data_IF_494510981487
#
_entry.id   IF_494510981487
#
_cell.length_a   1.000
_cell.length_b   1.000
_cell.length_c   1.000
_cell.angle_alpha   90.00
_cell.angle_beta   90.00
_cell.angle_gamma   90.00
#
_symmetry.space_group_name_H-M   'P 1'
#
loop_
_entity.id
_entity.type
_entity.pdbx_description
1 polymer ?
#
# COMPACT_ATOMS: atom_id res chain seq x y z
N UNK A 1 37.41 53.66 -12.98
CA UNK A 1 37.17 54.45 -12.21
C UNK A 1 36.13 53.80 -11.24
N UNK A 2 35.71 52.61 -10.02
CA UNK A 2 36.07 53.19 -8.59
C UNK A 2 35.04 53.95 -7.59
N UNK A 3 34.42 53.76 -6.89
CA UNK A 3 33.77 54.12 -5.48
C UNK A 3 32.32 54.11 -5.45
N UNK A 4 31.83 52.98 -4.86
CA UNK A 4 31.72 52.52 -3.03
C UNK A 4 31.01 53.61 -2.75
N UNK A 5 29.66 52.72 -2.50
CA UNK A 5 28.71 53.14 -1.12
C UNK A 5 27.82 52.31 -0.30
N UNK A 6 28.56 52.45 0.88
CA UNK A 6 27.69 50.81 1.69
C UNK A 6 26.40 50.99 2.65
N UNK A 7 25.59 50.39 2.66
CA UNK A 7 24.83 50.10 3.60
C UNK A 7 24.39 50.70 4.20
N UNK A 8 22.84 50.60 4.86
CA UNK A 8 22.42 50.61 6.06
C UNK A 8 21.98 48.92 6.60
N UNK A 9 22.25 48.73 7.67
CA UNK A 9 21.99 47.54 8.64
C UNK A 9 20.52 47.94 9.15
N UNK A 10 20.01 46.40 9.60
CA UNK A 10 18.85 46.31 10.53
C UNK A 10 17.56 45.26 10.48
N UNK A 11 17.25 43.94 10.94
CA UNK A 11 16.18 43.75 10.70
C UNK A 11 16.42 41.71 11.20
N UNK A 12 16.65 41.20 12.47
CA UNK A 12 17.52 40.46 12.80
C UNK A 12 16.05 39.42 12.59
N UNK A 13 16.47 37.78 12.29
CA UNK A 13 16.01 37.18 12.44
C UNK A 13 15.65 36.49 13.68
N UNK A 14 15.00 35.94 14.38
CA UNK A 14 15.18 34.99 15.68
C UNK A 14 15.07 33.30 14.87
N UNK A 15 16.50 33.11 15.88
CA UNK A 15 16.89 31.84 15.82
C UNK A 15 16.12 30.76 16.71
N UNK A 16 16.70 29.41 16.29
CA UNK A 16 15.65 28.38 17.14
C UNK A 16 16.26 28.24 18.49
N UNK A 17 15.95 28.20 19.50
CA UNK A 17 16.06 27.43 20.62
C UNK A 17 15.13 26.40 20.95
N UNK A 18 15.86 24.95 20.57
CA UNK A 18 15.53 23.42 21.17
C UNK A 18 16.48 23.61 22.88
N UNK A 19 15.58 22.81 23.50
CA UNK A 19 16.53 22.65 25.33
C UNK A 19 16.34 23.64 26.22
N UNK A 20 15.03 23.72 26.72
CA UNK A 20 14.69 22.96 28.05
C UNK A 20 13.06 23.16 28.61
N UNK A 21 13.04 21.88 28.91
CA UNK A 21 12.29 21.10 30.07
C UNK A 21 11.89 19.77 30.08
N UNK A 22 12.86 18.61 30.41
CA UNK A 22 12.12 17.43 30.44
C UNK A 22 12.06 17.46 32.03
N UNK A 23 11.07 16.79 32.99
CA UNK A 23 10.78 16.47 33.83
C UNK A 23 9.88 17.92 34.78
N UNK A 24 8.38 17.98 34.10
CA UNK A 24 7.68 17.52 35.70
C UNK A 24 6.22 16.36 34.89
N UNK A 25 6.37 15.34 35.67
CA UNK A 25 5.44 14.26 35.54
C UNK A 25 4.52 14.30 37.46
N UNK A 26 4.11 15.66 37.70
CA UNK A 26 3.20 15.63 38.33
C UNK A 26 2.20 14.97 38.65
N UNK A 27 1.71 13.51 38.82
CA UNK A 27 0.69 12.33 39.13
C UNK A 27 -0.41 13.92 39.29
N UNK A 28 -0.85 13.73 38.10
CA UNK A 28 -2.55 14.00 38.08
C UNK A 28 -3.30 12.89 38.41
N UNK A 29 -4.07 12.81 39.41
CA UNK A 29 -5.05 11.60 39.88
C UNK A 29 -6.10 11.43 38.64
N UNK A 30 -5.99 10.27 38.73
CA UNK A 30 -7.29 9.32 37.68
C UNK A 30 -8.91 10.43 38.72
N UNK A 31 -8.95 10.89 38.37
CA UNK A 31 -10.70 11.41 38.28
C UNK A 31 -11.13 10.78 37.33
N UNK A 32 -11.68 9.51 37.61
CA UNK A 32 -12.64 8.94 36.67
C UNK A 32 -13.43 9.57 35.55
N UNK A 33 -12.80 8.79 34.41
CA UNK A 33 -12.75 8.90 33.22
C UNK A 33 -13.52 8.83 32.73
N UNK A 34 -14.74 9.69 31.90
CA UNK A 34 -16.12 9.29 31.47
C UNK A 34 -15.45 7.94 30.04
N UNK A 35 -16.24 6.92 30.19
CA UNK A 35 -15.97 5.99 29.22
C UNK A 35 -17.51 6.28 28.24
N UNK A 36 -17.88 7.04 26.89
CA UNK A 36 -18.86 7.39 26.31
C UNK A 36 -19.30 5.85 25.40
N UNK A 37 -20.43 6.21 25.17
CA UNK A 37 -21.33 5.00 24.68
C UNK A 37 -20.51 4.86 23.46
N UNK A 38 -20.86 3.41 22.98
CA UNK A 38 -20.22 3.42 21.50
C UNK A 38 -21.16 3.30 20.53
N UNK A 39 -20.82 3.83 19.25
CA UNK A 39 -21.77 4.32 18.44
C UNK A 39 -23.13 3.62 17.96
N UNK A 40 -22.68 2.28 17.88
CA UNK A 40 -23.43 1.23 17.36
C UNK A 40 -24.55 0.97 18.61
N UNK A 41 -24.72 1.54 19.56
CA UNK A 41 -25.30 1.65 21.09
C UNK A 41 -26.03 2.63 21.37
N UNK A 42 -25.58 4.20 20.38
CA UNK A 42 -25.49 5.52 20.85
C UNK A 42 -26.83 5.70 19.85
N UNK A 43 -27.79 6.46 20.91
CA UNK A 43 -28.80 7.54 20.11
C UNK A 43 -28.99 9.17 20.73
N UNK A 44 -29.13 9.89 19.44
CA UNK A 44 -28.81 11.42 19.37
C UNK A 44 -30.13 11.77 19.41
N UNK A 45 -30.56 12.91 20.74
CA UNK A 45 -32.16 13.45 20.58
C UNK A 45 -31.72 14.57 19.30
N UNK A 46 -32.83 14.49 18.72
CA UNK A 46 -33.32 15.80 17.98
C UNK A 46 -34.80 16.63 18.44
N UNK A 47 -34.77 17.26 18.83
CA UNK A 47 -35.78 18.28 19.28
C UNK A 47 -35.50 19.67 19.12
N UNK A 48 -36.22 20.27 18.57
CA UNK A 48 -36.86 22.06 18.07
C UNK A 48 -37.60 22.07 18.92
N UNK A 49 -37.13 23.74 19.42
CA UNK A 49 -38.31 24.34 20.41
C UNK A 49 -39.89 23.92 20.18
N UNK A 50 -40.28 23.12 20.99
CA UNK A 50 -41.62 22.62 20.55
C UNK A 50 -42.18 21.06 20.19
N UNK A 51 -41.07 20.83 19.69
CA UNK A 51 -41.62 19.70 19.40
C UNK A 51 -40.78 18.27 20.56
N UNK A 52 -41.71 16.89 20.32
CA UNK A 52 -41.60 15.92 20.94
C UNK A 52 -39.98 15.17 21.10
N UNK A 53 -38.90 15.15 21.95
CA UNK A 53 -37.63 14.60 21.53
C UNK A 53 -37.39 13.88 21.55
N UNK A 54 -37.25 13.27 19.45
CA UNK A 54 -36.90 12.30 19.72
C UNK A 54 -35.73 11.73 19.09
N UNK A 55 -35.77 10.18 20.16
CA UNK A 55 -33.96 9.82 19.73
C UNK A 55 -34.02 8.77 18.76
N UNK A 56 -33.14 9.06 17.85
CA UNK A 56 -32.60 8.54 16.66
C UNK A 56 -31.27 7.85 16.63
N UNK A 57 -30.70 6.23 16.40
CA UNK A 57 -29.71 6.45 16.74
C UNK A 57 -28.51 6.89 16.04
N UNK A 58 -27.53 7.27 16.48
CA UNK A 58 -26.08 7.66 15.59
C UNK A 58 -25.96 7.23 14.83
N UNK A 59 -25.75 5.95 14.45
CA UNK A 59 -25.66 5.81 13.29
C UNK A 59 -26.95 5.65 12.41
N UNK A 60 -27.35 6.34 11.98
CA UNK A 60 -28.36 6.42 10.79
C UNK A 60 -28.67 7.59 9.43
N UNK A 61 -29.37 7.17 8.67
CA UNK A 61 -28.93 8.26 7.24
C UNK A 61 -29.67 9.28 7.59
N UNK A 62 -30.43 9.80 8.71
CA UNK A 62 -30.84 11.40 8.76
C UNK A 62 -29.69 12.26 8.90
N UNK A 63 -28.42 11.83 9.60
CA UNK A 63 -27.00 12.59 9.82
C UNK A 63 -26.28 12.83 8.60
N UNK A 64 -26.43 12.19 7.45
CA UNK A 64 -26.03 12.49 6.23
C UNK A 64 -25.96 13.78 5.96
N UNK A 65 -25.02 14.49 5.35
CA UNK A 65 -25.00 15.71 4.92
C UNK A 65 -25.26 15.94 3.13
N UNK A 66 -26.25 16.41 2.81
CA UNK A 66 -26.44 16.14 0.94
C UNK A 66 -25.29 16.82 0.71
N UNK A 67 -25.10 16.28 -0.04
CA UNK A 67 -23.61 16.99 -0.84
C UNK A 67 -23.49 15.89 -2.32
N UNK A 68 -22.49 16.70 -2.85
CA UNK A 68 -21.98 15.69 -4.37
C UNK A 68 -20.80 15.89 -4.08
N UNK A 69 -20.23 14.43 -3.90
CA UNK A 69 -18.95 14.12 -3.85
C UNK A 69 -18.33 13.80 -5.63
N UNK A 70 -17.07 15.30 -5.64
CA UNK A 70 -16.68 15.14 -6.92
C UNK A 70 -15.78 13.76 -6.78
N UNK A 71 -15.14 13.46 -8.00
CA UNK A 71 -14.01 12.07 -8.63
C UNK A 71 -12.92 13.12 -9.11
N UNK A 72 -11.30 12.58 -7.81
CA UNK A 72 -10.50 12.64 -8.78
C UNK A 72 -10.37 12.58 -9.93
N UNK A 73 -9.34 13.17 -10.79
CA UNK A 73 -8.66 13.56 -12.07
C UNK A 73 -7.43 13.88 -11.90
N UNK A 74 -6.04 13.44 -12.42
CA UNK A 74 -5.09 13.36 -12.51
C UNK A 74 -5.08 14.90 -13.66
N UNK A 75 -4.04 15.86 -12.93
CA UNK A 75 -3.62 16.37 -13.43
C UNK A 75 -3.54 16.84 -15.40
N UNK A 76 -4.03 17.98 -15.94
CA UNK A 76 -4.06 17.31 -17.19
C UNK A 76 -2.81 17.69 -17.05
N UNK A 77 -1.84 16.94 -18.69
CA UNK A 77 -0.77 16.74 -19.02
C UNK A 77 -0.39 17.16 -20.42
N UNK A 78 0.88 17.67 -20.34
CA UNK A 78 1.03 18.62 -22.04
C UNK A 78 0.87 17.55 -23.04
N UNK A 79 0.46 18.09 -23.98
CA UNK A 79 0.55 16.96 -25.31
C UNK A 79 2.23 16.32 -25.41
N UNK A 80 2.30 15.65 -26.70
CA UNK A 80 3.72 15.70 -27.14
C UNK A 80 4.81 16.91 -27.79
N UNK A 81 3.82 18.08 -27.96
CA UNK A 81 4.48 19.38 -28.11
C UNK A 81 4.74 20.02 -26.94
N UNK A 82 4.54 19.18 -26.00
CA UNK A 82 4.70 20.67 -24.46
C UNK A 82 3.43 21.04 -24.23
N UNK A 83 2.30 21.24 -24.82
CA UNK A 83 1.23 22.29 -24.71
C UNK A 83 0.39 21.63 -24.02
N UNK A 84 -0.56 22.30 -22.74
CA UNK A 84 -1.52 22.04 -22.36
C UNK A 84 -2.58 22.54 -23.17
N UNK A 85 -4.38 21.98 -23.57
CA UNK A 85 -5.44 22.61 -23.56
C UNK A 85 -5.22 23.79 -22.88
N UNK A 86 -6.14 25.56 -23.87
CA UNK A 86 -6.26 25.98 -22.59
C UNK A 86 -7.18 26.23 -22.09
N UNK A 87 -7.13 26.62 -20.73
CA UNK A 87 -8.02 26.63 -19.70
C UNK A 87 -7.89 25.24 -19.17
N UNK A 88 -7.50 24.43 -19.49
CA UNK A 88 -7.41 23.48 -18.64
C UNK A 88 -7.24 23.06 -17.34
N UNK A 89 -5.96 23.11 -17.31
CA UNK A 89 -5.59 23.61 -15.71
C UNK A 89 -6.44 24.27 -14.88
N UNK A 90 -6.79 25.07 -15.25
CA UNK A 90 -7.93 26.42 -14.71
C UNK A 90 -8.75 25.53 -14.27
N UNK A 91 -9.50 25.60 -14.85
CA UNK A 91 -10.68 24.34 -14.73
C UNK A 91 -10.17 22.59 -13.83
N UNK A 92 -8.88 22.62 -14.25
CA UNK A 92 -8.50 21.07 -13.11
C UNK A 92 -8.09 21.70 -11.79
N UNK A 93 -7.61 22.76 -11.71
CA UNK A 93 -7.21 23.45 -10.24
C UNK A 93 -8.89 23.72 -9.30
N UNK A 94 -10.02 24.07 -10.17
CA UNK A 94 -11.17 24.54 -9.75
C UNK A 94 -11.90 23.69 -9.10
N UNK A 95 -11.71 22.27 -9.93
CA UNK A 95 -12.50 21.16 -9.48
C UNK A 95 -11.85 19.93 -8.25
N UNK A 96 -10.59 20.51 -8.30
CA UNK A 96 -9.91 19.97 -7.04
C UNK A 96 -10.08 20.92 -6.18
N UNK A 97 -10.02 21.87 -5.94
CA UNK A 97 -10.69 22.73 -4.69
C UNK A 97 -12.02 22.60 -4.63
N UNK A 98 -13.06 21.95 -5.18
CA UNK A 98 -14.19 21.45 -4.45
C UNK A 98 -13.69 20.30 -3.84
N UNK A 99 -13.04 19.42 -4.41
CA UNK A 99 -12.78 18.09 -4.02
C UNK A 99 -11.96 17.85 -2.75
N UNK A 100 -10.89 18.92 -2.67
CA UNK A 100 -10.26 19.11 -1.38
C UNK A 100 -11.11 19.68 -0.33
N UNK A 101 -12.11 20.92 -0.58
CA UNK A 101 -13.04 21.00 0.28
C UNK A 101 -14.13 20.27 1.09
N UNK A 102 -14.59 19.15 -0.23
CA UNK A 102 -15.65 18.17 0.17
C UNK A 102 -14.79 16.92 1.29
N UNK A 103 -13.83 16.50 1.18
CA UNK A 103 -12.78 15.79 1.80
C UNK A 103 -12.42 16.70 3.35
N UNK A 104 -11.93 17.63 3.44
CA UNK A 104 -11.82 18.46 4.91
C UNK A 104 -13.50 18.28 5.55
N UNK A 105 -14.04 18.85 4.94
CA UNK A 105 -15.68 18.61 5.18
C UNK A 105 -15.82 17.68 5.88
N UNK A 106 -15.52 16.62 5.25
CA UNK A 106 -15.70 14.87 6.06
C UNK A 106 -14.86 14.43 6.98
N UNK A 107 -13.51 15.25 6.81
CA UNK A 107 -12.55 15.12 8.03
C UNK A 107 -13.42 16.27 9.11
N UNK A 108 -14.05 16.88 8.67
CA UNK A 108 -14.75 17.99 10.12
C UNK A 108 -15.41 17.46 10.70
N UNK A 109 -16.19 16.47 10.07
CA UNK A 109 -17.62 15.90 10.48
C UNK A 109 -17.79 15.01 11.88
N UNK A 110 -18.13 15.60 13.08
CA UNK A 110 -18.33 14.73 14.17
C UNK A 110 -18.64 12.91 14.18
N UNK A 111 -18.03 12.48 14.57
CA UNK A 111 -17.55 10.92 14.93
C UNK A 111 -19.44 10.36 14.15
N UNK A 112 -20.63 10.61 14.86
CA UNK A 112 -21.51 9.99 14.63
C UNK A 112 -21.99 10.45 12.90
N UNK A 113 -21.42 11.70 12.40
CA UNK A 113 -22.09 12.21 11.23
C UNK A 113 -21.15 11.77 10.33
N UNK A 114 -19.53 11.31 10.50
CA UNK A 114 -18.44 10.77 9.67
C UNK A 114 -19.18 9.49 9.48
N UNK A 115 -19.38 8.49 10.11
CA UNK A 115 -19.81 7.31 10.40
C UNK A 115 -20.96 7.40 9.20
N UNK A 116 -22.14 8.10 9.70
CA UNK A 116 -23.43 8.05 8.55
C UNK A 116 -23.27 8.59 7.72
N UNK A 117 -21.92 8.78 7.15
CA UNK A 117 -21.73 9.53 5.67
C UNK A 117 -21.28 8.22 5.57
N UNK A 118 -20.33 7.60 5.55
CA UNK A 118 -19.42 6.62 5.50
C UNK A 118 -20.27 5.54 4.87
N UNK A 119 -21.71 5.15 5.62
CA UNK A 119 -22.39 3.89 5.39
C UNK A 119 -23.42 4.26 4.77
N UNK A 120 -23.84 5.39 4.57
CA UNK A 120 -25.14 5.63 3.94
C UNK A 120 -25.04 6.54 2.56
N UNK A 121 -23.62 6.96 2.10
CA UNK A 121 -23.47 7.89 0.75
C UNK A 121 -22.40 6.87 -0.22
N UNK A 122 -22.72 6.32 -0.62
CA UNK A 122 -21.61 5.61 -1.98
C UNK A 122 -20.89 6.57 -2.38
N UNK A 123 -21.27 7.60 -2.75
CA UNK A 123 -20.76 8.59 -3.37
C UNK A 123 -18.98 9.09 -3.19
N UNK A 124 -19.08 8.95 -1.73
CA UNK A 124 -17.86 9.10 -0.67
C UNK A 124 -17.02 8.29 -1.18
N UNK A 125 -17.82 6.89 -1.08
CA UNK A 125 -16.27 5.61 -1.78
C UNK A 125 -16.25 6.17 -3.13
N UNK A 126 -17.09 6.06 -4.31
CA UNK A 126 -16.59 6.65 -5.40
C UNK A 126 -15.70 7.73 -5.42
N UNK A 127 -15.78 8.70 -5.02
CA UNK A 127 -15.01 9.54 -4.55
C UNK A 127 -13.24 9.61 -4.02
N UNK A 128 -13.58 8.67 -2.86
CA UNK A 128 -12.13 8.06 -2.22
C UNK A 128 -11.58 7.03 -3.37
N UNK A 129 -12.29 6.02 -3.63
CA UNK A 129 -11.73 5.36 -5.07
C UNK A 129 -11.26 5.68 -6.06
N UNK A 130 -11.62 7.14 -6.17
CA UNK A 130 -10.87 7.08 -7.65
C UNK A 130 -9.96 7.82 -7.59
N UNK A 131 -9.47 8.58 -6.82
CA UNK A 131 -8.06 8.85 -5.91
C UNK A 131 -7.20 8.06 -6.01
N UNK A 132 -7.39 6.79 -5.63
CA UNK A 132 -6.47 6.15 -4.87
C UNK A 132 -6.26 5.28 -6.19
N UNK A 133 -6.99 4.94 -7.50
CA UNK A 133 -7.36 3.95 -8.80
C UNK A 133 -6.06 4.98 -9.82
N UNK A 134 -6.39 6.30 -9.59
CA UNK A 134 -5.23 7.28 -10.85
C UNK A 134 -4.70 7.91 -9.81
N UNK A 135 -4.34 8.54 -8.69
CA UNK A 135 -3.14 8.74 -8.12
C UNK A 135 -1.85 8.25 -8.47
N UNK A 136 -1.10 9.48 -8.64
CA UNK A 136 0.48 8.99 -8.87
C UNK A 136 1.18 8.17 -7.82
N UNK A 137 1.73 7.06 -8.48
CA UNK A 137 2.53 6.71 -7.22
C UNK A 137 4.14 6.93 -7.71
N UNK A 138 5.02 6.64 -6.33
CA UNK A 138 6.49 6.34 -6.24
C UNK A 138 7.29 6.82 -7.32
N UNK A 139 7.04 5.72 -8.20
CA UNK A 139 7.69 5.51 -9.14
C UNK A 139 6.94 6.22 -11.18
N UNK A 140 6.25 6.82 -11.02
CA UNK A 140 5.74 7.46 -11.93
C UNK A 140 6.36 8.39 -12.43
N UNK A 141 6.68 8.91 -13.34
CA UNK A 141 7.30 9.87 -13.90
C UNK A 141 6.48 11.06 -14.38
N UNK A 142 5.82 12.13 -12.98
CA UNK A 142 5.04 12.69 -13.57
C UNK A 142 5.83 13.71 -12.65
N UNK A 143 6.27 14.60 -13.92
CA UNK A 143 6.49 16.38 -13.63
C UNK A 143 5.24 17.55 -13.32
N UNK A 144 4.94 17.60 -12.18
CA UNK A 144 3.71 18.54 -11.93
C UNK A 144 4.30 19.82 -12.07
N UNK A 145 3.59 20.72 -12.16
CA UNK A 145 3.61 22.47 -12.06
C UNK A 145 3.57 22.66 -10.90
N UNK A 146 4.36 24.21 -10.30
CA UNK A 146 4.07 24.80 -8.83
C UNK A 146 2.77 24.99 -8.71
N UNK A 147 1.67 24.92 -9.49
CA UNK A 147 0.35 25.07 -9.03
C UNK A 147 -0.63 23.69 -8.64
N UNK A 148 -0.12 22.52 -10.06
CA UNK A 148 -0.70 21.91 -9.51
C UNK A 148 -0.25 20.88 -8.48
N UNK A 149 0.91 21.16 -8.01
CA UNK A 149 1.64 20.00 -7.47
C UNK A 149 1.08 20.22 -5.68
N UNK A 150 0.92 21.28 -5.14
CA UNK A 150 0.39 21.89 -3.93
C UNK A 150 -1.27 20.92 -3.72
N UNK A 151 -1.80 20.95 -5.02
CA UNK A 151 -3.87 20.33 -4.82
C UNK A 151 -3.05 18.92 -4.59
N UNK A 152 -2.41 18.56 -5.73
CA UNK A 152 -2.20 16.94 -5.80
C UNK A 152 -1.66 16.02 -4.21
N UNK A 153 -0.92 17.04 -3.52
CA UNK A 153 0.09 16.82 -2.44
C UNK A 153 -1.53 17.09 -1.43
N UNK A 154 -1.98 18.29 -1.60
CA UNK A 154 -3.08 18.42 -0.02
C UNK A 154 -4.47 16.52 -0.22
N UNK A 155 -4.30 16.68 -1.89
CA UNK A 155 -5.73 15.59 -2.01
C UNK A 155 -5.29 14.02 -1.44
N UNK A 156 -3.81 13.98 -1.85
CA UNK A 156 -3.47 13.00 -1.40
C UNK A 156 -3.23 13.00 0.15
N UNK A 157 -2.70 13.70 1.16
CA UNK A 157 -3.05 14.06 2.29
C UNK A 157 -4.23 13.67 2.93
N UNK A 158 -5.30 14.24 2.36
CA UNK A 158 -6.58 14.47 3.06
C UNK A 158 -7.43 13.04 2.55
N UNK A 159 -7.13 11.96 1.50
CA UNK A 159 -7.82 11.35 0.84
C UNK A 159 -7.16 9.91 1.96
N UNK A 160 -5.87 10.16 2.38
CA UNK A 160 -5.17 9.05 3.40
C UNK A 160 -5.63 9.57 4.69
N UNK A 161 -5.97 10.97 5.41
CA UNK A 161 -6.55 11.01 6.79
C UNK A 161 -8.04 10.16 6.46
N UNK A 162 -8.56 10.34 5.46
CA UNK A 162 -9.81 9.42 5.34
C UNK A 162 -10.40 7.94 5.79
N UNK A 163 -9.17 7.69 4.73
CA UNK A 163 -8.77 6.22 5.32
C UNK A 163 -8.56 5.79 6.42
N UNK A 164 -7.73 6.74 7.20
CA UNK A 164 -7.19 6.34 8.23
C UNK A 164 -8.42 6.17 9.49
N UNK A 165 -8.61 7.34 9.42
CA UNK A 165 -10.53 7.88 10.11
C UNK A 165 -10.96 6.43 10.26
N UNK A 166 -11.74 6.04 8.83
CA UNK A 166 -12.41 4.75 8.40
C UNK A 166 -11.74 3.38 8.95
N UNK A 167 -10.68 3.18 8.99
CA UNK A 167 -9.95 2.10 9.81
C UNK A 167 -10.00 2.22 11.22
N UNK A 168 -9.97 3.21 11.46
CA UNK A 168 -9.81 3.73 13.38
C UNK A 168 -11.49 3.59 14.23
N UNK A 169 -11.58 2.15 14.52
CA UNK A 169 -12.72 1.72 15.04
C UNK A 169 -13.00 2.78 16.50
N UNK A 170 -11.36 3.63 17.63
CA UNK A 170 -11.87 4.23 18.49
C UNK A 170 -11.16 5.46 18.14
N UNK A 171 -11.59 6.38 17.93
CA UNK A 171 -10.80 7.84 17.53
C UNK A 171 -10.95 8.13 18.67
N UNK A 172 -11.60 8.34 20.09
CA UNK A 172 -11.22 8.78 21.46
C UNK A 172 -12.14 8.04 22.77
N UNK A 173 -12.32 8.21 23.81
CA UNK A 173 -12.89 7.43 24.91
C UNK A 173 -14.43 7.63 24.41
N UNK A 174 -14.91 8.65 24.34
CA UNK A 174 -16.09 8.67 23.84
C UNK A 174 -16.73 8.79 22.59
N UNK A 175 -16.10 8.50 21.33
CA UNK A 175 -16.40 7.88 19.99
C UNK A 175 -15.42 6.57 19.54
N UNK A 176 -16.19 5.75 19.55
CA UNK A 176 -15.56 4.72 19.25
C UNK A 176 -16.52 3.98 19.04
N UNK A 177 -16.59 2.47 18.14
CA UNK A 177 -17.36 1.55 17.96
C UNK A 177 -16.78 0.35 18.52
N UNK A 178 -18.28 -0.47 18.65
CA UNK A 178 -17.79 -1.60 19.08
C UNK A 178 -17.10 -2.74 18.29
N UNK A 179 -15.67 -3.08 18.63
CA UNK A 179 -14.28 -3.90 17.52
C UNK A 179 -15.78 -4.53 16.66
N UNK A 180 -16.25 -6.19 16.96
CA UNK A 180 -17.15 -6.59 16.17
C UNK A 180 -17.87 -5.87 15.47
N UNK A 181 -18.80 -5.02 15.81
CA UNK A 181 -19.60 -4.24 15.05
C UNK A 181 -18.93 -3.45 13.65
N UNK A 182 -18.28 -2.67 14.22
CA UNK A 182 -16.46 -1.73 12.98
C UNK A 182 -16.65 -2.78 12.38
N UNK A 183 -15.96 -4.27 12.07
CA UNK A 183 -15.27 -5.00 11.77
C UNK A 183 -16.55 -5.62 10.54
N UNK A 184 -17.64 -5.50 10.79
CA UNK A 184 -18.86 -6.11 10.01
C UNK A 184 -19.44 -4.46 9.31
N UNK A 185 -19.17 -3.45 9.96
CA UNK A 185 -19.07 -2.05 8.98
C UNK A 185 -18.32 -2.26 7.95
N UNK A 186 -17.42 -1.67 8.03
CA UNK A 186 -16.06 -1.85 6.85
C UNK A 186 -16.22 -2.54 5.94
N UNK A 187 -16.89 -3.91 6.31
CA UNK A 187 -16.88 -5.38 5.48
C UNK A 187 -18.44 -4.95 4.63
N UNK A 188 -19.08 -5.32 5.31
CA UNK A 188 -20.71 -4.93 4.74
C UNK A 188 -21.21 -4.14 3.66
N UNK A 189 -20.51 -2.62 4.20
CA UNK A 189 -20.39 -1.81 3.27
C UNK A 189 -19.44 -1.29 2.13
N UNK A 190 -18.55 -2.67 2.25
CA UNK A 190 -17.44 -2.01 1.15
C UNK A 190 -16.54 -1.01 0.86
N UNK A 191 -16.22 -0.57 2.88
CA UNK A 191 -15.66 0.51 2.47
C UNK A 191 -13.62 0.01 2.39
N UNK A 192 -13.38 -1.11 2.60
CA UNK A 192 -12.45 -2.30 1.99
C UNK A 192 -12.82 -2.97 1.74
N UNK A 193 -11.61 -3.11 0.95
CA UNK A 193 -11.55 -4.67 -0.22
C UNK A 193 -9.69 -4.77 -0.33
N UNK A 194 -9.53 -5.68 -0.65
CA UNK A 194 -8.06 -6.32 -1.04
C UNK A 194 -7.68 -5.55 -2.22
N UNK A 195 -7.98 -5.25 -3.18
CA UNK A 195 -7.67 -4.09 -3.93
C UNK A 195 -7.48 -2.68 -3.25
N UNK A 196 -8.64 -1.90 -2.63
CA UNK A 196 -7.89 -0.90 -2.08
C UNK A 196 -6.62 -0.86 -0.78
N UNK A 197 -6.83 -1.89 -0.39
CA UNK A 197 -5.73 -2.26 0.70
C UNK A 197 -4.05 -2.18 0.01
N UNK A 198 -4.50 -3.17 -1.34
CA UNK A 198 -2.88 -2.89 -2.15
C UNK A 198 -2.54 -1.37 -2.53
N UNK A 199 -3.79 -0.45 -3.45
CA UNK A 199 -3.43 0.81 -3.79
C UNK A 199 -2.90 1.34 -2.71
N UNK A 200 -3.43 1.19 -1.26
CA UNK A 200 -3.54 2.16 -0.29
C UNK A 200 -1.90 1.92 0.61
N UNK A 201 -1.65 0.73 0.13
CA UNK A 201 0.28 0.46 0.63
C UNK A 201 1.01 1.03 -0.61
N UNK A 202 0.64 0.83 -2.13
CA UNK A 202 1.36 1.21 -2.89
C UNK A 202 1.35 2.90 -2.66
N UNK A 203 0.09 3.43 -2.86
CA UNK A 203 0.44 4.54 -2.61
C UNK A 203 1.13 5.74 -1.57
N UNK A 204 0.51 5.03 -0.05
CA UNK A 204 1.23 5.51 1.16
C UNK A 204 2.38 4.79 1.82
N UNK A 205 2.49 3.49 1.46
CA UNK A 205 3.79 3.11 1.76
C UNK A 205 4.77 3.76 2.37
N UNK A 206 5.57 4.18 1.12
CA UNK A 206 7.19 4.73 0.98
C UNK A 206 6.71 6.08 2.58
N UNK A 207 6.20 6.85 2.53
CA UNK A 207 5.58 7.74 3.12
C UNK A 207 5.22 8.23 4.57
N UNK A 208 4.19 6.98 4.65
CA UNK A 208 3.48 7.00 5.69
C UNK A 208 3.25 5.18 6.37
N UNK A 209 4.35 4.44 6.14
CA UNK A 209 4.41 3.04 6.71
C UNK A 209 4.34 2.57 7.82
N UNK A 210 4.64 3.57 8.68
CA UNK A 210 4.19 3.09 10.33
C UNK A 210 2.55 2.97 10.42
N UNK A 211 1.93 4.34 10.51
CA UNK A 211 0.85 4.86 10.23
C UNK A 211 -0.15 3.38 9.54
N UNK A 212 0.12 3.52 8.29
CA UNK A 212 -0.21 2.24 7.46
C UNK A 212 -0.57 1.03 7.71
N UNK A 213 1.12 0.46 8.27
CA UNK A 213 0.89 -0.80 8.64
C UNK A 213 -0.17 -0.81 10.12
N UNK A 214 -0.54 -0.25 11.17
CA UNK A 214 -1.27 -0.26 12.03
C UNK A 214 -2.81 0.26 11.56
N UNK A 215 -2.51 0.90 10.40
CA UNK A 215 -4.09 1.04 9.44
C UNK A 215 -4.76 -0.69 8.82
N UNK A 216 -3.76 -1.10 8.31
CA UNK A 216 -4.08 -2.80 7.64
C UNK A 216 -3.70 -3.67 8.65
N UNK A 217 -2.69 -3.26 9.80
CA UNK A 217 -3.10 -4.49 10.79
C UNK A 217 -4.41 -4.45 11.80
N UNK A 218 -5.12 -2.80 11.72
CA UNK A 218 -6.24 -3.03 12.47
C UNK A 218 -7.68 -3.54 11.69
N UNK A 219 -7.69 -3.06 10.08
CA UNK A 219 -8.36 -3.89 9.35
C UNK A 219 -9.04 -4.99 9.96
N UNK A 220 -7.83 -5.75 8.94
CA UNK A 220 -7.77 -7.61 9.52
C UNK A 220 -7.88 -7.71 11.10
N UNK A 221 -7.58 -7.18 12.05
CA UNK A 221 -8.00 -7.85 13.08
C UNK A 221 -9.01 -7.79 13.33
N UNK A 222 -9.98 -6.79 13.26
CA UNK A 222 -11.44 -6.74 13.25
C UNK A 222 -12.53 -6.90 12.26
N UNK A 223 -11.75 -7.23 11.50
CA UNK A 223 -12.10 -8.41 10.24
C UNK A 223 -11.46 -9.61 9.72
N UNK A 224 -11.29 -10.44 10.19
CA UNK A 224 -10.54 -11.84 9.84
C UNK A 224 -11.41 -12.23 8.14
N UNK A 225 -12.26 -12.17 7.62
CA UNK A 225 -13.16 -12.28 6.99
C UNK A 225 -12.23 -11.70 5.02
N UNK A 226 -11.49 -10.85 5.54
CA UNK A 226 -10.08 -10.28 4.14
C UNK A 226 -8.98 -11.15 4.23
N UNK A 227 -8.81 -12.34 5.48
CA UNK A 227 -7.90 -13.14 5.04
C UNK A 227 -8.53 -13.84 3.98
N UNK A 228 -9.80 -14.41 4.03
CA UNK A 228 -9.99 -15.61 2.87
C UNK A 228 -10.13 -14.96 1.77
N UNK A 229 -10.41 -13.48 1.62
CA UNK A 229 -10.45 -12.21 0.12
C UNK A 229 -9.12 -12.29 -0.33
N UNK A 230 -8.29 -12.41 0.40
CA UNK A 230 -6.32 -12.15 0.18
C UNK A 230 -6.18 -13.75 -0.34
N UNK A 231 -6.32 -14.68 0.15
CA UNK A 231 -6.20 -15.92 -0.44
C UNK A 231 -6.78 -16.17 -1.73
N UNK A 232 -8.43 -15.59 -1.89
CA UNK A 232 -8.81 -15.38 -3.20
C UNK A 232 -8.30 -14.91 -4.42
N UNK A 233 -7.36 -13.68 -3.92
CA UNK A 233 -6.74 -12.61 -5.14
C UNK A 233 -5.75 -13.27 -4.86
N UNK A 234 -4.64 -13.91 -4.54
CA UNK A 234 -3.68 -14.68 -4.52
C UNK A 234 -3.33 -15.57 -5.42
N UNK A 235 -4.74 -16.52 -5.75
CA UNK A 235 -5.14 -16.86 -6.98
C UNK A 235 -5.56 -16.96 -7.70
N UNK A 236 -6.06 -15.64 -7.77
CA UNK A 236 -6.60 -14.83 -8.99
C UNK A 236 -5.28 -13.78 -9.93
N UNK A 237 -4.30 -13.18 -8.62
CA UNK A 237 -2.53 -13.03 -9.09
C UNK A 237 -2.13 -14.43 -9.58
N UNK A 238 -2.39 -15.11 -9.58
CA UNK A 238 -1.08 -16.68 -10.01
C UNK A 238 -1.80 -16.42 -11.41
N UNK A 239 -3.44 -16.99 -11.56
CA UNK A 239 -4.18 -17.20 -12.95
C UNK A 239 -3.71 -16.05 -14.17
N UNK A 240 -3.63 -14.76 -13.72
CA UNK A 240 -3.23 -13.54 -14.12
C UNK A 240 -1.92 -13.78 -14.84
N UNK A 241 -0.51 -14.10 -13.77
CA UNK A 241 0.72 -13.92 -14.00
C UNK A 241 0.99 -15.49 -15.03
N UNK A 242 0.23 -16.63 -14.84
CA UNK A 242 -0.01 -17.19 -16.27
C UNK A 242 -0.26 -16.80 -17.86
N UNK A 243 -1.48 -16.24 -17.80
CA UNK A 243 -1.44 -15.47 -18.98
C UNK A 243 -0.63 -14.49 -19.55
N UNK A 244 0.31 -13.80 -18.11
CA UNK A 244 1.11 -13.18 -18.76
C UNK A 244 2.56 -13.95 -19.69
N UNK A 245 2.84 -14.99 -18.98
CA UNK A 245 3.56 -16.18 -19.78
C UNK A 245 3.14 -16.32 -21.01
N UNK A 246 2.28 -16.93 -21.02
CA UNK A 246 0.82 -17.19 -22.78
C UNK A 246 1.38 -16.03 -23.58
N UNK A 247 1.22 -14.81 -23.44
CA UNK A 247 1.26 -13.61 -23.84
C UNK A 247 2.93 -13.39 -24.22
N UNK A 248 3.80 -13.54 -23.43
CA UNK A 248 5.14 -13.89 -23.71
C UNK A 248 5.48 -15.12 -24.35
N UNK A 249 4.60 -16.42 -24.67
CA UNK A 249 5.05 -17.01 -25.57
C UNK A 249 6.05 -18.39 -24.32
N UNK A 250 6.52 -17.81 -23.46
CA UNK A 250 7.47 -18.66 -22.20
C UNK A 250 6.96 -19.34 -21.15
N UNK A 251 5.24 -19.54 -21.26
CA UNK A 251 4.21 -20.55 -20.51
C UNK A 251 5.21 -22.15 -20.48
N UNK A 252 5.80 -22.83 -19.54
CA UNK A 252 5.98 -24.13 -19.14
C UNK A 252 4.87 -25.53 -19.66
N UNK A 253 4.21 -24.88 -20.48
CA UNK A 253 3.08 -25.97 -21.00
C UNK A 253 4.57 -27.23 -21.06
N UNK A 254 4.51 -29.02 -20.78
CA UNK A 254 5.18 -29.88 -20.66
C UNK A 254 4.73 -30.15 -22.51
N UNK A 255 3.85 -29.58 -23.01
CA UNK A 255 3.75 -30.13 -24.17
C UNK A 255 4.25 -29.28 -25.08
N UNK A 256 4.92 -30.38 -26.30
CA UNK A 256 5.94 -29.98 -27.51
C UNK A 256 4.85 -28.76 -28.46
N UNK A 257 5.43 -27.90 -28.02
CA UNK A 257 5.05 -26.77 -29.34
C UNK A 257 5.36 -26.95 -30.81
N UNK A 258 4.64 -27.37 -31.74
CA UNK A 258 4.74 -27.45 -33.05
C UNK A 258 6.09 -26.68 -33.88
N UNK A 259 6.93 -26.70 -34.14
CA UNK A 259 7.88 -26.21 -34.66
C UNK A 259 7.47 -25.63 -36.20
N UNK A 260 7.25 -24.53 -35.89
CA UNK A 260 6.42 -23.27 -36.79
C UNK A 260 5.30 -23.10 -36.59
N UNK A 261 4.60 -22.87 -35.35
CA UNK A 261 3.62 -22.11 -34.94
C UNK A 261 4.08 -20.83 -35.04
N UNK A 262 3.35 -20.01 -35.82
CA UNK A 262 3.45 -18.20 -35.88
C UNK A 262 3.31 -17.76 -34.15
N UNK A 263 4.77 -17.30 -33.71
CA UNK A 263 4.81 -16.42 -32.49
C UNK A 263 4.12 -15.22 -33.39
N UNK A 264 2.65 -14.72 -32.74
CA UNK A 264 2.89 -13.25 -33.16
C UNK A 264 3.37 -12.77 -32.35
N UNK A 265 4.36 -11.63 -33.28
CA UNK A 265 5.49 -10.49 -32.59
C UNK A 265 4.63 -9.88 -31.64
N UNK A 266 4.72 -9.41 -30.37
CA UNK A 266 4.00 -9.19 -29.65
C UNK A 266 4.82 -7.37 -29.67
N UNK A 267 3.23 -7.02 -29.76
CA UNK A 267 3.26 -5.33 -30.18
C UNK A 267 4.19 -4.55 -28.93
N UNK A 268 4.93 -3.93 -29.51
CA UNK A 268 5.39 -2.49 -28.46
C UNK A 268 4.29 -1.98 -27.27
N UNK A 269 3.09 -1.98 -27.66
CA UNK A 269 1.95 -1.27 -26.49
C UNK A 269 1.45 -2.55 -25.84
N UNK A 270 1.54 -3.64 -26.32
CA UNK A 270 1.39 -4.95 -25.32
C UNK A 270 2.44 -5.22 -24.66
N UNK A 271 3.90 -4.46 -25.04
CA UNK A 271 5.42 -5.01 -24.11
C UNK A 271 5.03 -4.27 -22.82
N UNK A 272 4.66 -2.66 -23.55
CA UNK A 272 4.38 -1.61 -22.34
C UNK A 272 3.45 -1.89 -21.52
N UNK A 273 2.52 -2.36 -21.56
CA UNK A 273 0.86 -2.52 -20.98
C UNK A 273 1.60 -3.79 -19.67
N UNK A 274 2.18 -4.89 -20.16
CA UNK A 274 2.37 -6.43 -19.43
C UNK A 274 3.98 -5.60 -18.61
N UNK A 275 4.25 -4.82 -18.82
CA UNK A 275 5.81 -4.15 -17.79
C UNK A 275 5.22 -3.12 -16.63
N UNK A 276 4.25 -2.56 -16.98
CA UNK A 276 3.96 -1.57 -16.07
C UNK A 276 2.18 -2.84 -15.35
N UNK A 277 1.63 -3.39 -15.91
CA UNK A 277 0.94 -4.41 -14.78
C UNK A 277 1.83 -5.06 -14.01
N UNK A 278 3.02 -5.44 -14.39
CA UNK A 278 3.92 -6.48 -13.80
C UNK A 278 4.76 -6.17 -12.79
N UNK A 279 5.06 -4.75 -12.92
CA UNK A 279 5.51 -3.44 -12.14
C UNK A 279 4.46 -3.20 -10.81
N UNK A 280 3.15 -3.18 -11.01
CA UNK A 280 2.11 -2.84 -9.89
C UNK A 280 2.01 -4.25 -9.35
N UNK A 281 1.59 -4.62 -9.89
CA UNK A 281 0.96 -5.97 -9.23
C UNK A 281 2.04 -6.67 -7.95
N UNK A 282 3.52 -6.75 -8.50
CA UNK A 282 4.48 -7.18 -7.71
C UNK A 282 5.39 -6.03 -6.68
N UNK A 283 4.98 -4.81 -7.12
CA UNK A 283 5.10 -3.72 -6.27
C UNK A 283 3.71 -3.50 -4.90
N UNK A 284 2.88 -3.80 -5.38
CA UNK A 284 1.65 -3.93 -4.41
C UNK A 284 1.75 -5.00 -3.71
N UNK A 285 1.86 -6.10 -4.02
CA UNK A 285 2.17 -7.46 -3.15
C UNK A 285 3.39 -6.94 -2.49
N UNK A 286 4.25 -6.25 -2.49
CA UNK A 286 5.57 -6.36 -1.83
C UNK A 286 5.13 -5.51 -0.96
N UNK A 287 5.01 -4.20 -1.36
CA UNK A 287 4.65 -3.20 0.03
C UNK A 287 3.47 -3.68 1.22
N UNK A 288 2.55 -4.21 0.36
CA UNK A 288 1.55 -5.01 1.64
C UNK A 288 1.90 -6.03 2.52
N UNK A 289 2.80 -7.02 1.77
CA UNK A 289 3.89 -8.40 3.14
C UNK A 289 4.33 -7.31 3.60
N UNK A 290 4.97 -5.94 3.46
CA UNK A 290 6.05 -5.54 4.29
C UNK A 290 5.66 -4.90 5.37
N UNK A 291 4.16 -3.99 5.04
CA UNK A 291 3.53 -3.36 6.18
C UNK A 291 2.66 -4.48 6.92
N UNK A 292 2.25 -5.56 6.08
CA UNK A 292 1.34 -6.32 7.53
C UNK A 292 1.86 -7.83 7.06
N UNK A 293 3.08 -8.24 7.65
CA UNK A 293 3.37 -9.46 7.65
C UNK A 293 2.69 -10.68 7.33
N UNK A 294 2.10 -10.44 8.22
CA UNK A 294 0.95 -11.75 8.45
C UNK A 294 0.37 -12.05 6.98
N UNK A 295 0.44 -11.10 6.64
CA UNK A 295 -0.50 -11.73 5.14
C UNK A 295 0.56 -12.50 4.23
N UNK A 296 1.86 -12.97 4.61
CA UNK A 296 2.76 -13.72 3.72
C UNK A 296 2.37 -15.07 4.19
N UNK A 297 1.88 -15.23 4.79
CA UNK A 297 1.41 -16.49 5.35
C UNK A 297 0.06 -17.24 3.73
N UNK A 298 -0.80 -16.72 3.69
CA UNK A 298 -1.34 -16.53 1.97
C UNK A 298 -1.13 -16.83 1.38
N UNK A 299 0.27 -15.54 1.02
CA UNK A 299 0.81 -16.25 -0.45
C UNK A 299 1.46 -17.83 -0.21
N UNK A 300 2.41 -18.19 0.86
CA UNK A 300 3.17 -19.03 1.57
C UNK A 300 2.00 -20.40 0.97
N UNK A 301 1.05 -20.33 1.64
CA UNK A 301 0.19 -21.84 1.22
C UNK A 301 -0.26 -21.86 -0.42
N UNK A 302 -0.34 -20.95 -1.21
CA UNK A 302 -0.07 -20.71 -2.70
C UNK A 302 1.09 -21.23 -2.69
N UNK A 303 2.37 -21.44 -2.55
CA UNK A 303 3.90 -21.53 -2.59
C UNK A 303 4.08 -20.54 -3.32
N UNK A 304 3.46 -19.27 -3.42
CA UNK A 304 3.87 -17.89 -4.73
C UNK A 304 5.09 -17.90 -4.62
N UNK A 305 5.98 -18.01 -3.32
CA UNK A 305 7.31 -18.05 -3.78
C UNK A 305 8.21 -18.58 -4.30
N UNK A 306 7.50 -20.02 -4.61
CA UNK A 306 8.18 -20.60 -5.92
C UNK A 306 8.11 -20.63 -7.25
N UNK A 307 6.58 -19.73 -7.06
CA UNK A 307 5.89 -19.49 -8.71
C UNK A 307 6.63 -18.51 -9.15
N UNK A 308 6.86 -17.45 -8.06
CA UNK A 308 7.86 -16.29 -8.21
C UNK A 308 8.88 -16.33 -8.69
N UNK A 309 9.93 -17.45 -7.97
CA UNK A 309 11.24 -17.70 -8.46
C UNK A 309 11.20 -18.16 -10.28
N UNK A 310 10.16 -19.43 -10.74
CA UNK A 310 10.21 -19.49 -11.55
C UNK A 310 9.51 -18.86 -12.89
N UNK A 311 8.92 -17.91 -12.71
CA UNK A 311 8.02 -16.56 -13.22
C UNK A 311 9.67 -16.01 -13.70
N UNK A 312 10.23 -15.46 -12.44
CA UNK A 312 11.20 -14.13 -12.77
C UNK A 312 12.03 -15.27 -14.01
N UNK A 313 12.75 -16.06 -13.71
CA UNK A 313 13.79 -16.89 -14.39
C UNK A 313 13.14 -16.75 -15.92
N UNK A 314 11.44 -16.77 -16.25
CA UNK A 314 11.41 -17.25 -17.56
C UNK A 314 11.08 -15.48 -18.18
N UNK A 315 10.04 -15.08 -17.66
CA UNK A 315 9.39 -13.62 -18.00
C UNK A 315 10.44 -12.35 -18.21
N UNK A 316 11.84 -12.40 -17.25
CA UNK A 316 12.67 -11.72 -17.00
C UNK A 316 13.53 -11.36 -18.17
N UNK A 317 14.13 -12.30 -18.41
CA UNK A 317 14.58 -12.54 -19.75
C UNK A 317 13.60 -12.49 -21.18
N UNK A 318 12.94 -12.67 -21.09
CA UNK A 318 11.86 -12.60 -22.29
C UNK A 318 11.44 -10.99 -22.88
N UNK A 319 11.32 -10.23 -21.29
CA UNK A 319 11.07 -9.08 -21.56
C UNK A 319 12.25 -8.23 -21.94
N UNK A 320 13.55 -8.96 -21.46
CA UNK A 320 14.41 -8.39 -22.07
C UNK A 320 14.72 -8.19 -23.66
N UNK A 321 14.91 -9.45 -24.01
CA UNK A 321 14.89 -9.72 -25.26
C UNK A 321 13.85 -8.79 -25.96
N UNK A 322 12.51 -8.61 -25.73
CA UNK A 322 11.68 -7.75 -26.07
C UNK A 322 12.16 -6.34 -26.50
N UNK A 323 12.69 -6.44 -25.43
CA UNK A 323 13.26 -4.78 -25.30
C UNK A 323 14.30 -4.75 -26.27
N UNK A 324 15.02 -5.64 -26.45
CA UNK A 324 16.30 -4.99 -27.26
C UNK A 324 15.86 -5.37 -28.44
N UNK A 325 14.52 -6.29 -28.72
CA UNK A 325 14.26 -6.07 -30.70
C UNK A 325 13.31 -4.88 -30.92
N UNK A 326 12.58 -4.41 -30.05
CA UNK A 326 11.58 -3.00 -30.18
C UNK A 326 12.85 -1.58 -29.68
N UNK A 327 14.14 -1.92 -29.43
CA UNK A 327 14.49 -0.43 -28.69
C UNK A 327 14.63 0.44 -29.86
N UNK A 328 14.57 0.39 -31.00
CA UNK A 328 14.56 1.20 -32.59
C UNK A 328 13.14 1.53 -32.82
N UNK A 329 11.92 1.40 -32.19
CA UNK A 329 10.46 1.34 -32.43
C UNK A 329 10.58 3.25 -31.95
N UNK A 330 9.65 3.62 -33.08
CA UNK A 330 9.14 5.04 -33.00
C UNK A 330 8.45 4.77 -31.28
N UNK A 331 7.78 4.19 -30.75
CA UNK A 331 6.93 3.91 -30.09
C UNK A 331 7.62 3.49 -28.17
N UNK A 332 8.76 3.46 -28.28
CA UNK A 332 10.31 3.25 -27.47
C UNK A 332 10.01 3.74 -26.45
N UNK A 333 9.60 4.23 -25.25
CA UNK A 333 9.93 4.81 -24.08
C UNK A 333 10.93 4.12 -23.13
N UNK A 334 12.21 4.65 -23.35
CA UNK A 334 13.46 4.24 -22.21
C UNK A 334 13.33 4.14 -20.85
N UNK A 335 12.49 4.19 -20.64
CA UNK A 335 12.33 4.33 -19.28
C UNK A 335 11.42 3.43 -18.46
N UNK A 336 10.82 2.51 -19.37
CA UNK A 336 10.62 1.36 -19.18
C UNK A 336 11.39 0.06 -18.67
N UNK A 337 12.51 0.40 -19.45
CA UNK A 337 13.92 -0.60 -18.35
C UNK A 337 13.80 -0.33 -16.90
N UNK A 338 14.00 1.04 -16.65
CA UNK A 338 13.20 1.31 -15.30
C UNK A 338 12.38 0.89 -14.78
N UNK A 339 11.02 0.53 -14.97
CA UNK A 339 10.15 -0.11 -15.08
C UNK A 339 10.24 -2.07 -14.66
N UNK A 340 11.15 -2.76 -15.15
CA UNK A 340 11.92 -3.94 -15.05
C UNK A 340 12.56 -3.90 -14.22
N UNK A 341 13.76 -2.62 -13.56
CA UNK A 341 14.38 -3.25 -12.85
C UNK A 341 13.66 -3.27 -11.56
N UNK A 342 12.71 -1.93 -11.27
CA UNK A 342 12.00 -2.43 -9.82
C UNK A 342 10.51 -3.17 -10.29
N UNK A 343 10.04 -4.15 -11.44
CA UNK A 343 9.63 -5.38 -10.82
C UNK A 343 10.16 -6.45 -10.72
N UNK A 344 12.26 -6.25 -10.82
CA UNK A 344 12.63 -7.49 -10.48
C UNK A 344 13.22 -7.12 -9.46
N UNK A 345 13.34 -6.13 -8.26
CA UNK A 345 13.49 -5.78 -6.98
C UNK A 345 11.99 -6.07 -6.28
N UNK A 346 11.27 -5.83 -6.95
CA UNK A 346 9.84 -6.05 -6.19
C UNK A 346 9.72 -7.47 -5.65
N UNK A 347 9.75 -8.66 -6.88
CA UNK A 347 9.73 -9.78 -6.53
C UNK A 347 10.85 -10.36 -5.78
N UNK A 348 11.87 -10.04 -6.06
CA UNK A 348 12.71 -10.61 -5.05
C UNK A 348 12.77 -10.26 -3.63
N UNK A 349 12.32 -8.93 -3.24
CA UNK A 349 11.78 -8.69 -1.93
C UNK A 349 10.29 -8.96 -1.18
N UNK A 350 9.73 -9.23 -2.48
CA UNK A 350 8.23 -10.03 -2.01
C UNK A 350 8.35 -11.54 -1.27
N UNK A 351 9.50 -12.49 -2.17
CA UNK A 351 9.99 -13.50 -2.28
C UNK A 351 11.00 -13.57 -0.64
N UNK A 352 11.92 -12.51 -0.54
CA UNK A 352 12.52 -12.34 1.11
C UNK A 352 11.28 -11.99 1.68
N UNK A 353 10.31 -11.21 1.86
CA UNK A 353 9.79 -11.22 2.75
C UNK A 353 8.83 -12.30 2.99
N UNK A 354 8.33 -13.08 2.03
CA UNK A 354 7.50 -14.37 2.59
C UNK A 354 8.33 -15.64 3.12
N UNK A 355 9.76 -15.77 3.13
CA UNK A 355 10.96 -16.10 3.53
C UNK A 355 10.97 -15.91 5.03
N UNK A 356 11.27 -14.80 5.16
CA UNK A 356 11.74 -13.79 6.10
C UNK A 356 10.70 -14.30 7.51
N UNK A 357 8.99 -14.24 6.87
CA UNK A 357 7.97 -14.33 7.81
C UNK A 357 7.74 -16.28 7.99
N UNK A 358 8.04 -16.72 7.15
CA UNK A 358 7.96 -18.43 7.83
C UNK A 358 9.15 -18.56 8.06
N UNK A 359 10.18 -18.39 8.26
CA UNK A 359 11.16 -19.39 8.22
C UNK A 359 12.13 -18.61 9.59
N UNK A 360 12.32 -17.38 9.15
CA UNK A 360 13.68 -16.07 10.05
C UNK A 360 13.11 -15.68 11.49
N UNK A 361 12.19 -15.06 11.10
CA UNK A 361 11.10 -14.29 12.04
C UNK A 361 10.37 -14.88 13.26
N UNK A 362 10.03 -16.51 13.28
CA UNK A 362 9.95 -17.44 14.54
C UNK A 362 10.79 -17.10 15.52
N UNK A 363 12.32 -17.24 14.27
CA UNK A 363 13.46 -17.87 15.06
C UNK A 363 13.96 -16.40 16.33
N UNK A 364 13.30 -15.50 16.21
CA UNK A 364 14.07 -13.99 16.56
C UNK A 364 13.52 -14.19 17.81
N UNK A 365 12.65 -14.94 19.18
CA UNK A 365 12.87 -15.33 20.39
C UNK A 365 14.09 -15.39 20.74
N UNK A 366 14.45 -15.15 22.35
CA UNK A 366 15.59 -15.32 22.60
C UNK A 366 15.75 -16.74 23.01
N UNK A 367 15.07 -18.20 22.99
CA UNK A 367 15.18 -19.38 22.91
C UNK A 367 13.98 -19.74 22.14
N UNK A 368 14.29 -19.83 20.84
CA UNK A 368 13.33 -20.98 20.13
C UNK A 368 13.31 -21.99 20.49
N UNK A 369 12.07 -22.87 20.21
CA UNK A 369 12.01 -24.43 20.76
C UNK A 369 13.26 -25.54 19.10
N UNK A 370 14.03 -26.22 20.25
CA UNK A 370 15.07 -26.92 18.77
C UNK A 370 14.69 -27.36 17.80
N UNK A 371 12.87 -27.89 17.72
CA UNK A 371 12.56 -28.95 16.79
C UNK A 371 11.79 -27.36 15.51
N UNK A 372 11.45 -26.43 16.26
CA UNK A 372 11.10 -25.34 15.55
C UNK A 372 12.31 -24.78 14.61
N UNK A 373 13.79 -24.60 14.88
CA UNK A 373 14.49 -24.18 14.29
C UNK A 373 15.35 -25.31 13.31
N UNK A 374 14.87 -26.37 13.26
CA UNK A 374 15.08 -27.42 12.54
C UNK A 374 13.79 -27.31 11.20
N UNK A 375 12.96 -27.46 11.65
CA UNK A 375 11.29 -26.83 10.94
C UNK A 375 11.45 -25.49 9.89
N UNK A 376 12.47 -24.28 10.47
CA UNK A 376 12.72 -23.50 10.14
C UNK A 376 13.41 -23.41 8.99
N UNK A 377 14.72 -24.18 9.21
CA UNK A 377 15.74 -24.50 8.61
C UNK A 377 15.81 -25.78 7.09
N UNK A 378 14.36 -26.59 7.18
CA UNK A 378 14.32 -27.52 6.12
C UNK A 378 13.49 -26.60 5.48
N UNK A 379 12.55 -25.86 5.91
CA UNK A 379 11.14 -25.33 4.89
C UNK A 379 12.47 -24.45 4.08
N UNK A 380 13.41 -23.54 5.00
CA UNK A 380 14.03 -22.60 3.76
C UNK A 380 15.02 -22.58 3.11
N UNK A 381 15.85 -24.09 3.13
CA UNK A 381 16.70 -24.87 2.06
C UNK A 381 15.80 -25.43 1.31
N UNK A 382 14.89 -26.32 1.84
CA UNK A 382 13.50 -26.66 0.77
C UNK A 382 13.41 -25.54 -0.31
N UNK A 383 13.18 -24.65 0.14
CA UNK A 383 12.47 -23.62 -0.98
C UNK A 383 13.84 -23.04 -1.74
N UNK A 384 15.17 -22.78 -1.11
CA UNK A 384 16.26 -22.29 -1.74
C UNK A 384 16.50 -23.22 -2.67
N UNK A 385 16.47 -24.72 -2.49
CA UNK A 385 17.16 -26.15 -3.48
C UNK A 385 16.16 -26.09 -4.50
N UNK A 386 14.75 -25.65 -4.18
CA UNK A 386 13.96 -25.20 -5.45
C UNK A 386 14.45 -24.67 -6.57
N UNK A 387 14.46 -23.26 -6.02
CA UNK A 387 15.01 -21.85 -6.66
C UNK A 387 16.34 -22.17 -6.86
N UNK A 388 17.49 -23.02 -7.04
CA UNK A 388 18.73 -23.34 -7.62
C UNK A 388 18.43 -23.34 -9.34
N UNK A 389 17.65 -24.09 -9.54
CA UNK A 389 17.74 -24.48 -10.91
C UNK A 389 17.15 -23.40 -11.65
N UNK A 390 16.61 -22.26 -11.21
CA UNK A 390 16.32 -20.84 -11.65
C UNK A 390 18.11 -19.95 -11.62
N UNK A 391 18.59 -19.89 -12.68
CA UNK A 391 19.91 -19.69 -12.39
C UNK A 391 19.40 -17.83 -13.02
N UNK A 392 18.77 -17.23 -13.25
CA UNK A 392 18.43 -15.99 -13.07
C UNK A 392 18.32 -15.34 -12.02
N UNK A 393 17.50 -16.08 -11.74
CA UNK A 393 16.69 -15.50 -10.11
C UNK A 393 17.81 -15.62 -9.00
N UNK A 394 17.98 -16.95 -9.18
CA UNK A 394 19.04 -17.06 -7.70
C UNK A 394 20.18 -16.05 -7.90
N UNK A 395 20.95 -15.76 -9.14
CA UNK A 395 22.05 -14.83 -9.11
C UNK A 395 21.70 -13.59 -8.29
N UNK A 396 20.35 -13.13 -8.90
CA UNK A 396 20.13 -11.45 -8.62
C UNK A 396 19.32 -11.58 -7.21
N UNK A 397 18.94 -12.69 -6.47
CA UNK A 397 18.25 -13.04 -5.27
C UNK A 397 19.21 -13.24 -4.16
N UNK A 398 20.38 -14.00 -4.43
CA UNK A 398 22.02 -14.23 -3.42
C UNK A 398 22.58 -12.34 -3.83
N UNK A 399 22.71 -12.15 -5.07
CA UNK A 399 23.52 -10.74 -5.05
C UNK A 399 23.01 -9.47 -3.78
N UNK A 400 21.31 -9.51 -3.93
CA UNK A 400 20.43 -8.59 -3.11
C UNK A 400 20.65 -9.12 -1.95
N UNK A 401 20.46 -10.61 -1.75
CA UNK A 401 20.24 -11.17 0.13
C UNK A 401 21.28 -12.32 -0.04
N UNK A 402 22.19 -11.95 0.44
CA UNK A 402 23.13 -13.41 0.52
C UNK A 402 22.82 -14.30 1.73
N UNK A 403 23.30 -15.70 0.86
CA UNK A 403 22.61 -16.81 1.60
C UNK A 403 23.23 -17.04 2.62
N UNK A 404 24.37 -16.93 2.90
CA UNK A 404 25.44 -16.99 3.56
C UNK A 404 25.11 -16.25 5.17
N UNK A 405 24.23 -14.85 5.22
CA UNK A 405 24.20 -14.71 6.53
C UNK A 405 22.75 -15.11 7.11
N UNK A 406 22.32 -15.91 6.20
CA UNK A 406 21.16 -16.22 6.47
C UNK A 406 21.87 -17.66 7.15
N UNK A 407 22.39 -18.84 6.77
CA UNK A 407 23.15 -19.66 7.22
C UNK A 407 23.85 -19.38 8.53
N UNK A 408 24.49 -18.63 8.51
CA UNK A 408 25.17 -17.54 10.11
C UNK A 408 24.23 -17.82 10.97
N UNK A 409 23.09 -17.07 11.00
CA UNK A 409 21.78 -17.06 11.52
C UNK A 409 21.19 -18.01 11.94
N UNK A 410 20.95 -19.02 11.22
CA UNK A 410 20.41 -20.19 12.19
C UNK A 410 21.45 -21.20 12.68
N UNK A 411 22.53 -20.92 12.14
CA UNK A 411 24.14 -21.31 13.02
C UNK A 411 24.03 -21.07 14.55
N UNK A 412 24.17 -19.53 14.02
CA UNK A 412 24.19 -19.16 15.84
C UNK A 412 23.02 -19.30 16.47
N UNK A 413 21.43 -19.54 15.86
CA UNK A 413 20.52 -19.94 16.93
C UNK A 413 20.42 -21.23 16.99
N UNK A 414 20.80 -22.49 16.56
CA UNK A 414 21.23 -23.70 17.10
C UNK A 414 21.94 -23.54 17.94
N UNK A 415 23.09 -22.72 17.97
CA UNK A 415 24.06 -22.51 18.99
C UNK A 415 23.51 -22.49 20.43
N UNK A 416 22.45 -21.19 20.22
CA UNK A 416 21.72 -20.41 21.32
C UNK A 416 21.21 -21.60 21.99
N UNK A 417 20.62 -22.59 21.10
CA UNK A 417 19.47 -23.22 21.42
C UNK A 417 19.94 -24.41 22.68
N UNK A 418 21.67 -25.08 21.85
CA UNK A 418 22.17 -26.03 22.72
C UNK A 418 23.31 -25.71 23.71
N UNK A 419 22.95 -24.42 24.34
CA UNK A 419 24.04 -23.79 25.04
C UNK A 419 23.55 -24.57 26.62
N UNK A 420 24.08 -24.97 27.42
CA UNK A 420 24.10 -25.87 28.70
C UNK A 420 23.80 -24.68 29.65
N UNK A 421 22.74 -24.75 30.83
CA UNK A 421 23.01 -24.28 32.02
C UNK A 421 24.50 -23.98 32.36
N UNK A 422 25.31 -23.10 32.66
CA UNK A 422 25.83 -22.59 33.45
C UNK A 422 25.15 -22.15 34.29
N UNK A 423 24.95 -22.81 35.51
CA UNK A 423 24.10 -21.89 36.47
C UNK A 423 25.43 -20.95 37.24
#
# INVERSE_FOLDING_TARGET
>A
MSNTGAIPKGGARPKCDRQRNINVCEKRKDEGEVVGEPLDKKFVTCGGAGIVDKRVPALHIAWIQKGTYIKYVPPPLPDDNGVLPPGARESWLEQMEFLEQDLQTLLSLPHHKFWSQMVYDPAVHECLESYITSGFRWYDDVILDDYSRPVVESIHHLVFLNYVRMATYKESKTCHITPGVFGDIIYENYMFDICKLLDLCLLYGPTNGQLLAKMVYNIFTQQPKYYNDLSQAVSSICQALEKVEDKLGVADYNVPVALGAPTESLSIVDLHDIIIYLNDTFSSIQMLIALHPPAAQYFHVEAFELRMSAFYERVIPALMDNLNEHCDDPGWDPKITDRIQLTRSSILMAFRAILHHKCLAPLCMEKPPSSLVGECVEKFMQAMSTCVGDKTFITDYCSTFPITKDLEFFSATRWRCNKPHLH
#
